data_IF_540609242295
#
_entry.id   IF_540609242295
#
_cell.length_a   1.000
_cell.length_b   1.000
_cell.length_c   1.000
_cell.angle_alpha   90.00
_cell.angle_beta   90.00
_cell.angle_gamma   90.00
#
_symmetry.space_group_name_H-M   'P 1'
#
loop_
_entity.id
_entity.type
_entity.pdbx_description
1 polymer ?
#
# COMPACT_ATOMS: atom_id res chain seq x y z
N UNK A 1 -18.06 -6.62 -20.55
CA UNK A 1 -17.66 -7.05 -18.97
C UNK A 1 -16.42 -7.05 -18.88
N UNK A 2 -15.67 -6.33 -18.00
CA UNK A 2 -14.04 -6.56 -18.05
C UNK A 2 -14.47 -7.89 -17.41
N UNK A 3 -13.15 -8.74 -17.47
CA UNK A 3 -12.95 -10.05 -17.14
C UNK A 3 -11.95 -9.55 -15.79
N UNK A 4 -12.54 -9.94 -14.48
CA UNK A 4 -11.64 -10.20 -13.51
C UNK A 4 -10.51 -11.04 -13.55
N UNK A 5 -9.31 -10.46 -13.44
CA UNK A 5 -8.36 -11.24 -13.73
C UNK A 5 -8.34 -11.99 -12.60
N UNK A 6 -7.86 -13.54 -12.27
CA UNK A 6 -7.27 -13.71 -10.96
C UNK A 6 -6.03 -13.45 -10.67
N UNK A 7 -5.78 -13.20 -9.85
CA UNK A 7 -4.42 -12.94 -9.23
C UNK A 7 -3.58 -14.25 -8.53
N UNK A 8 -2.37 -14.43 -9.19
CA UNK A 8 -1.80 -15.57 -8.93
C UNK A 8 -0.33 -15.01 -8.19
N UNK A 9 -0.05 -15.42 -7.10
CA UNK A 9 1.38 -15.73 -6.79
C UNK A 9 2.09 -15.96 -7.26
N UNK A 10 3.58 -15.37 -7.82
CA UNK A 10 4.58 -16.61 -8.16
C UNK A 10 4.94 -17.77 -7.63
N UNK A 11 4.81 -17.70 -6.52
CA UNK A 11 5.18 -18.80 -5.43
C UNK A 11 3.68 -19.62 -5.11
N UNK A 12 2.43 -19.67 -5.73
CA UNK A 12 1.55 -19.75 -5.47
C UNK A 12 1.46 -21.70 -5.60
N UNK A 13 2.54 -22.38 -6.69
CA UNK A 13 2.75 -23.56 -6.59
C UNK A 13 3.36 -24.28 -5.58
N UNK A 14 3.74 -23.41 -4.84
CA UNK A 14 4.73 -24.49 -4.24
C UNK A 14 4.09 -24.35 -2.52
N UNK A 15 2.67 -23.80 -1.72
CA UNK A 15 1.79 -24.28 -1.39
C UNK A 15 2.58 -23.83 0.18
N UNK A 16 3.06 -22.58 0.77
CA UNK A 16 4.35 -22.18 1.41
C UNK A 16 3.55 -22.68 2.67
N UNK A 17 2.23 -21.91 2.34
CA UNK A 17 1.59 -21.54 4.43
C UNK A 17 1.28 -23.05 4.86
N UNK A 18 1.07 -24.03 3.29
CA UNK A 18 0.63 -25.48 4.50
C UNK A 18 1.39 -25.94 4.57
N UNK A 19 2.79 -26.11 4.41
CA UNK A 19 3.72 -26.27 4.44
C UNK A 19 4.51 -25.82 5.86
N UNK A 20 4.20 -24.68 6.18
CA UNK A 20 4.79 -24.28 7.54
C UNK A 20 3.65 -24.62 8.53
N UNK A 21 2.60 -24.84 8.13
CA UNK A 21 1.29 -25.57 9.50
C UNK A 21 1.99 -27.00 9.78
N UNK A 22 2.25 -28.25 8.54
CA UNK A 22 2.44 -29.60 8.45
C UNK A 22 3.82 -29.92 9.44
N UNK A 23 5.18 -29.06 9.31
CA UNK A 23 6.05 -29.45 9.45
C UNK A 23 6.94 -28.32 9.95
N UNK A 24 6.76 -27.48 11.77
CA UNK A 24 7.72 -26.93 11.93
C UNK A 24 9.15 -27.29 12.30
N UNK A 25 8.97 -28.39 12.48
CA UNK A 25 10.45 -29.34 12.67
C UNK A 25 11.42 -28.33 13.60
N UNK A 26 12.83 -28.32 13.35
CA UNK A 26 14.04 -27.62 14.01
C UNK A 26 14.36 -26.32 13.19
N UNK A 27 13.51 -26.13 12.33
CA UNK A 27 13.80 -25.32 11.06
C UNK A 27 14.10 -24.16 12.33
N UNK A 28 15.70 -23.40 12.00
CA UNK A 28 16.03 -22.27 12.44
C UNK A 28 15.06 -20.83 11.47
N UNK A 29 14.75 -21.25 10.27
CA UNK A 29 14.20 -19.83 9.92
C UNK A 29 12.71 -20.57 9.24
N UNK A 30 11.61 -19.50 9.21
CA UNK A 30 9.86 -20.01 8.61
C UNK A 30 10.38 -18.49 7.77
N UNK A 31 9.92 -19.17 6.10
CA UNK A 31 9.00 -18.45 5.35
C UNK A 31 8.20 -18.48 4.62
N UNK A 32 6.97 -17.63 4.40
CA UNK A 32 6.00 -17.62 4.33
C UNK A 32 5.69 -16.36 3.20
N UNK A 33 4.38 -16.83 2.08
CA UNK A 33 4.27 -15.73 0.96
C UNK A 33 3.05 -15.01 2.17
N UNK A 34 2.75 -13.73 1.70
CA UNK A 34 1.67 -12.93 2.33
C UNK A 34 1.09 -12.89 1.16
N UNK A 35 -0.46 -12.75 1.35
CA UNK A 35 -1.44 -12.44 0.49
C UNK A 35 -1.26 -10.97 -0.12
N UNK A 36 -1.81 -10.91 -1.39
CA UNK A 36 -1.63 -9.63 -2.07
C UNK A 36 -2.31 -8.42 -1.30
N UNK A 37 -1.75 -7.38 -1.57
CA UNK A 37 -2.71 -6.03 -1.16
C UNK A 37 -2.36 -5.24 -1.84
N UNK A 38 -3.58 -4.83 -2.06
CA UNK A 38 -3.92 -3.21 -2.62
C UNK A 38 -2.73 -2.18 -2.42
N UNK A 39 -2.20 -1.50 -3.40
CA UNK A 39 -1.24 -0.90 -3.32
C UNK A 39 -1.27 0.31 -4.38
N UNK A 40 -1.35 1.57 -3.54
CA UNK A 40 -1.93 2.98 -4.68
C UNK A 40 -0.07 3.62 -3.95
N UNK A 41 0.40 4.67 -5.21
CA UNK A 41 1.43 5.14 -5.18
C UNK A 41 0.56 6.71 -5.52
N UNK A 42 1.09 7.91 -4.49
CA UNK A 42 0.71 9.20 -4.58
C UNK A 42 1.64 9.91 -4.66
N UNK A 43 1.38 10.69 -5.63
CA UNK A 43 2.79 12.13 -5.53
C UNK A 43 1.60 13.39 -5.56
N UNK A 44 2.36 14.07 -5.04
CA UNK A 44 1.98 15.98 -4.59
C UNK A 44 3.19 16.28 -4.15
N UNK A 45 2.91 17.81 -3.99
CA UNK A 45 3.25 18.74 -3.30
C UNK A 45 3.65 18.72 -1.65
N UNK A 46 4.64 17.72 -0.99
CA UNK A 46 4.56 18.17 0.08
C UNK A 46 4.73 19.59 0.74
N UNK A 47 5.29 20.44 0.52
CA UNK A 47 5.22 21.67 0.53
C UNK A 47 4.30 22.76 0.21
N UNK A 48 3.28 21.85 -0.32
CA UNK A 48 2.10 23.12 -0.44
C UNK A 48 1.20 22.43 1.06
N UNK A 49 0.86 22.93 1.77
CA UNK A 49 -0.07 23.48 2.52
C UNK A 49 -1.36 22.76 2.72
N UNK A 50 -2.38 23.20 1.40
CA UNK A 50 -3.62 22.71 0.77
C UNK A 50 -3.33 21.24 0.20
N UNK A 51 -2.51 20.50 -0.73
CA UNK A 51 -2.35 19.37 -0.84
C UNK A 51 -2.24 19.03 0.45
N UNK A 52 -1.29 18.92 1.18
CA UNK A 52 -1.41 18.08 2.92
C UNK A 52 -2.46 17.75 3.59
N UNK A 53 -3.23 19.24 3.75
CA UNK A 53 -4.52 19.24 4.38
C UNK A 53 -5.43 18.27 2.92
N UNK A 54 -5.46 18.05 1.84
CA UNK A 54 -6.45 17.34 1.18
C UNK A 54 -6.08 15.78 1.90
N UNK A 55 -5.16 15.46 1.60
CA UNK A 55 -4.19 14.60 1.77
C UNK A 55 -4.44 13.82 2.99
N UNK A 56 -4.41 14.50 3.65
CA UNK A 56 -4.96 13.98 4.96
C UNK A 56 -6.42 13.71 5.69
N UNK A 57 -7.09 14.85 5.16
CA UNK A 57 -8.42 14.98 4.90
C UNK A 57 -8.79 13.49 4.05
N UNK A 58 -8.48 12.91 3.08
CA UNK A 58 -9.03 11.51 2.62
C UNK A 58 -8.15 11.00 3.06
N UNK A 59 -6.91 10.32 3.98
CA UNK A 59 -6.78 9.41 4.58
C UNK A 59 -7.19 9.34 6.19
N UNK A 60 -7.87 10.20 6.45
CA UNK A 60 -8.29 10.79 7.76
C UNK A 60 -7.52 10.69 8.70
N UNK A 61 -6.49 10.11 8.39
CA UNK A 61 -5.13 10.54 9.77
C UNK A 61 -3.84 11.39 9.03
N UNK A 62 -2.61 11.84 9.87
CA UNK A 62 -1.99 12.74 9.22
C UNK A 62 -0.79 11.72 8.62
N UNK A 63 -0.27 12.02 7.07
CA UNK A 63 0.62 11.09 6.32
C UNK A 63 2.21 11.43 7.13
N UNK A 64 3.27 10.60 7.06
CA UNK A 64 4.18 10.97 7.43
C UNK A 64 5.10 11.93 5.99
N UNK A 65 5.53 13.03 6.72
CA UNK A 65 6.33 13.76 6.38
C UNK A 65 7.74 13.86 6.59
N UNK A 66 8.22 13.28 7.50
CA UNK A 66 9.63 13.31 8.20
C UNK A 66 10.13 12.13 6.84
N UNK A 67 11.03 12.20 6.70
CA UNK A 67 11.98 11.27 6.15
C UNK A 67 12.15 9.93 6.44
N UNK A 68 11.96 8.63 5.38
CA UNK A 68 11.78 7.27 5.81
C UNK A 68 10.89 6.88 6.80
N UNK A 69 9.83 7.54 7.44
CA UNK A 69 9.29 6.95 8.27
C UNK A 69 7.45 6.10 7.94
N UNK A 70 6.88 5.20 8.62
CA UNK A 70 5.89 5.08 8.13
C UNK A 70 4.79 5.43 8.92
N UNK A 71 3.45 5.55 8.66
CA UNK A 71 2.69 5.45 9.58
C UNK A 71 1.65 4.65 9.30
N UNK A 72 0.75 3.99 10.56
CA UNK A 72 -0.14 2.71 10.49
C UNK A 72 -1.44 3.39 11.32
N UNK A 73 -2.59 3.06 10.32
CA UNK A 73 -3.85 2.74 11.18
C UNK A 73 -4.81 1.99 10.51
N UNK A 74 -5.74 1.79 10.90
CA UNK A 74 -6.78 0.96 10.34
C UNK A 74 -6.64 0.05 9.23
N UNK A 75 -5.35 -0.83 9.16
CA UNK A 75 -5.26 -1.50 8.48
C UNK A 75 -4.53 -1.01 7.02
N UNK A 76 -4.24 0.42 7.26
CA UNK A 76 -3.56 0.76 6.25
C UNK A 76 -2.33 1.68 6.49
N UNK A 77 -1.00 0.96 5.83
CA UNK A 77 0.23 1.36 6.28
C UNK A 77 0.63 2.74 4.97
N UNK A 78 1.03 3.77 5.54
CA UNK A 78 1.48 4.82 4.33
C UNK A 78 3.07 5.19 4.75
N UNK A 79 3.69 4.84 3.67
CA UNK A 79 5.27 4.86 3.54
C UNK A 79 5.29 6.28 2.77
N UNK A 80 6.21 7.19 3.44
CA UNK A 80 7.03 7.98 2.71
C UNK A 80 8.26 7.55 2.20
N UNK A 81 8.54 7.99 0.96
CA UNK A 81 9.15 7.02 -0.46
C UNK A 81 10.17 8.19 -0.76
N UNK A 82 9.79 9.80 -0.70
CA UNK A 82 10.41 11.23 -1.38
C UNK A 82 9.62 11.93 -0.49
N UNK A 83 10.11 13.26 -0.65
CA UNK A 83 9.63 14.59 -0.55
C UNK A 83 7.99 14.94 -1.63
N UNK A 84 7.85 14.25 -2.03
CA UNK A 84 6.48 14.09 -2.94
C UNK A 84 5.79 12.77 -3.26
N UNK A 85 6.46 11.98 -2.86
CA UNK A 85 5.47 10.82 -3.22
C UNK A 85 5.56 9.20 -2.02
N UNK A 86 4.62 9.24 -1.52
CA UNK A 86 4.26 8.29 -1.00
C UNK A 86 3.81 6.63 -1.25
N UNK A 87 3.57 5.75 -0.58
CA UNK A 87 2.98 4.49 -1.21
C UNK A 87 2.28 3.91 -0.02
N UNK A 88 0.89 3.86 -0.36
CA UNK A 88 0.04 3.12 0.73
C UNK A 88 -0.12 1.25 0.35
N UNK A 89 -0.33 0.96 1.17
CA UNK A 89 -0.43 -0.55 1.03
C UNK A 89 -2.15 -0.99 2.63
N UNK A 90 -2.78 -1.84 1.52
CA UNK A 90 -3.58 -2.32 2.76
C UNK A 90 -5.06 -2.20 2.36
N UNK A 91 -5.74 -1.25 3.53
CA UNK A 91 -7.44 -1.05 3.11
C UNK A 91 -6.70 0.53 2.52
N UNK A 92 -6.73 0.40 1.39
CA UNK A 92 -6.65 1.99 0.50
C UNK A 92 -7.88 2.74 0.45
N UNK A 93 -8.51 3.50 0.80
CA UNK A 93 -9.04 4.75 0.47
C UNK A 93 -9.18 5.77 -0.43
N UNK A 94 -8.98 4.65 -1.77
CA UNK A 94 -9.01 5.19 -3.45
C UNK A 94 -10.02 6.24 -3.83
N UNK A 95 -10.91 6.07 -3.38
CA UNK A 95 -12.07 6.80 -3.91
C UNK A 95 -12.08 8.42 -2.71
N UNK A 96 -12.09 8.18 -1.69
CA UNK A 96 -12.15 9.09 -1.18
C UNK A 96 -11.04 10.28 -1.08
N UNK A 97 -9.87 9.92 -1.50
CA UNK A 97 -8.82 10.21 -1.79
C UNK A 97 -8.46 11.12 -3.30
N UNK A 98 -9.34 10.33 -4.09
CA UNK A 98 -9.48 10.70 -5.15
C UNK A 98 -10.35 12.14 -5.41
N UNK A 99 -11.30 11.82 -4.82
CA UNK A 99 -12.29 13.15 -4.35
C UNK A 99 -11.51 14.36 -3.98
N UNK A 100 -10.98 14.17 -2.26
CA UNK A 100 -10.12 15.27 -1.83
C UNK A 100 -8.89 15.95 -2.32
N UNK A 101 -8.26 15.04 -3.57
CA UNK A 101 -7.30 15.85 -4.45
C UNK A 101 -8.06 16.05 -5.71
N UNK A 102 -9.08 16.01 -6.19
CA UNK A 102 -9.24 16.32 -7.15
C UNK A 102 -9.01 17.26 -7.75
N UNK A 103 -8.98 18.64 -6.88
CA UNK A 103 -8.70 20.43 -7.20
C UNK A 103 -7.46 20.32 -6.97
N UNK A 104 -6.66 19.58 -6.75
CA UNK A 104 -5.18 19.58 -6.46
C UNK A 104 -4.27 19.16 -7.21
N UNK A 105 -2.94 19.34 -7.83
CA UNK A 105 -1.63 18.78 -8.67
C UNK A 105 -1.59 17.52 -7.48
N UNK A 106 -1.29 16.22 -8.33
CA UNK A 106 -1.50 15.27 -7.83
C UNK A 106 -1.41 14.12 -8.85
N UNK A 107 -0.76 13.04 -8.41
CA UNK A 107 -1.40 11.95 -9.19
C UNK A 107 -1.30 10.47 -8.47
N UNK A 108 -2.52 9.61 -8.48
CA UNK A 108 -2.93 8.56 -8.28
C UNK A 108 -2.64 7.39 -8.94
N UNK A 109 -1.67 6.77 -8.31
CA UNK A 109 -1.53 4.99 -9.42
C UNK A 109 -1.88 3.99 -8.59
N UNK A 110 -2.82 2.67 -9.20
CA UNK A 110 -2.46 1.91 -8.58
C UNK A 110 -1.44 0.67 -8.75
N UNK A 111 -0.52 0.60 -8.24
CA UNK A 111 0.84 -0.04 -8.60
C UNK A 111 0.19 -1.96 -7.82
N UNK A 112 -0.59 -1.56 -7.40
CA UNK A 112 -0.97 -3.66 -6.49
C UNK A 112 -0.24 -4.73 -7.60
N UNK A 113 -0.12 -4.46 -8.73
CA UNK A 113 0.26 -5.95 -9.27
C UNK A 113 1.35 -5.57 -10.05
N UNK A 114 2.02 -4.54 -9.81
CA UNK A 114 3.72 -4.15 -10.04
C UNK A 114 4.27 -4.66 -8.91
N UNK A 115 4.01 -4.94 -8.00
CA UNK A 115 4.90 -4.90 -6.53
C UNK A 115 4.52 -5.91 -5.51
N UNK A 116 5.29 -6.64 -5.15
CA UNK A 116 5.41 -7.69 -4.43
C UNK A 116 5.48 -6.96 -2.78
N UNK A 117 4.32 -7.13 -2.18
CA UNK A 117 4.92 -6.50 -0.38
C UNK A 117 5.40 -7.40 0.17
#
# INVERSE_FOLDING_TARGET
MAERRIRHSPLAHLHLAARVVVDPGDAGARMSERPPRAQLAVRGDSGDKAFVAAFKAGLGFSPPLAANTVVTHDGLAVFWLGPSEWLLVGEVPGEQLAAALADRHHALVDVSDSRIA
#
